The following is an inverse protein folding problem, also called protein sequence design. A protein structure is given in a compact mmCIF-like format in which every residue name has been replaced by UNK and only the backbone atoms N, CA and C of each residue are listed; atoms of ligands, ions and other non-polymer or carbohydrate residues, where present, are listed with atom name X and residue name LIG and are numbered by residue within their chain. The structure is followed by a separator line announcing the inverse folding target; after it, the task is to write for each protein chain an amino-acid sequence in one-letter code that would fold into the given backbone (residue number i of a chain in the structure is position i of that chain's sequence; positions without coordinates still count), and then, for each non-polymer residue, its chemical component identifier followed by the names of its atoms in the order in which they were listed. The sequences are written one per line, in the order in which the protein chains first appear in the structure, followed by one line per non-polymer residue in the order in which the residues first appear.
data_IF_911881384144
#
_entry.id   IF_911881384144
#
_cell.length_a   1.000
_cell.length_b   1.000
_cell.length_c   1.000
_cell.angle_alpha   90.00
_cell.angle_beta   90.00
_cell.angle_gamma   90.00
#
_symmetry.space_group_name_H-M   'P 1'
#
loop_
_entity.id
_entity.type
_entity.pdbx_description
1 polymer ?
#
# COMPACT_ATOMS: atom_id res chain seq x y z
N UNK A 1 7.18 12.97 48.62
CA UNK A 1 7.75 13.97 48.21
C UNK A 1 8.64 13.76 47.10
N UNK A 2 9.65 12.68 47.71
CA UNK A 2 10.99 12.40 47.63
C UNK A 2 10.91 11.20 46.39
N UNK A 3 10.32 10.56 46.48
CA UNK A 3 10.56 9.30 45.30
C UNK A 3 10.00 9.83 43.42
N UNK A 4 9.25 11.27 43.52
CA UNK A 4 8.84 12.15 42.14
C UNK A 4 10.29 12.64 41.70
N UNK A 5 11.42 12.59 42.38
CA UNK A 5 12.42 13.91 42.14
C UNK A 5 13.57 12.92 41.51
N UNK A 6 13.49 11.59 41.76
CA UNK A 6 14.68 10.59 41.12
C UNK A 6 14.01 9.73 39.82
N UNK A 7 12.89 10.05 39.49
CA UNK A 7 12.55 9.71 38.33
C UNK A 7 12.39 10.17 37.55
N UNK A 8 12.35 11.86 37.20
CA UNK A 8 12.44 12.83 36.73
C UNK A 8 14.13 13.21 36.10
N UNK A 9 14.80 13.18 37.15
CA UNK A 9 16.45 13.47 37.30
C UNK A 9 17.04 11.97 36.29
N UNK A 10 15.91 10.75 36.00
CA UNK A 10 16.33 10.51 34.92
C UNK A 10 16.32 10.60 33.08
N UNK A 11 15.24 11.70 33.51
CA UNK A 11 14.88 11.91 32.04
C UNK A 11 15.83 13.32 30.98
N UNK A 12 16.19 13.77 31.88
CA UNK A 12 16.88 15.08 31.95
C UNK A 12 18.47 14.93 31.14
N UNK A 13 18.85 13.93 30.77
CA UNK A 13 20.26 13.45 30.25
C UNK A 13 20.35 13.83 28.71
N UNK A 14 18.85 14.50 28.01
CA UNK A 14 19.08 14.74 26.99
C UNK A 14 19.68 16.61 27.03
N UNK A 15 20.60 16.30 27.22
CA UNK A 15 21.33 17.69 26.48
C UNK A 15 22.72 17.54 25.96
N UNK A 16 22.21 17.77 24.92
CA UNK A 16 23.37 18.27 23.26
C UNK A 16 24.80 17.61 23.79
N UNK A 17 25.81 17.25 23.38
CA UNK A 17 27.09 17.26 23.03
C UNK A 17 27.27 16.89 21.74
N UNK A 18 27.01 18.41 20.51
CA UNK A 18 27.67 18.40 19.47
C UNK A 18 29.28 17.40 19.58
N UNK A 19 29.57 16.40 19.51
CA UNK A 19 30.67 15.86 19.05
C UNK A 19 31.52 16.45 17.83
N UNK A 20 31.86 17.71 17.67
CA UNK A 20 32.88 18.19 16.67
C UNK A 20 34.19 17.40 16.67
N UNK A 21 34.41 16.32 16.02
CA UNK A 21 35.40 15.37 15.76
C UNK A 21 35.47 14.35 14.80
N UNK A 22 36.18 13.88 14.12
CA UNK A 22 35.83 12.51 12.99
C UNK A 22 35.41 11.28 13.41
N UNK A 23 34.48 10.96 13.40
CA UNK A 23 34.18 9.60 13.70
C UNK A 23 35.04 8.43 13.11
N UNK A 24 36.13 8.01 13.89
CA UNK A 24 36.78 6.75 13.25
C UNK A 24 35.35 5.77 13.16
N UNK A 25 35.52 5.02 12.23
CA UNK A 25 34.60 4.45 11.69
C UNK A 25 35.27 2.70 12.46
N UNK A 26 35.16 2.49 13.59
CA UNK A 26 35.50 1.34 14.16
C UNK A 26 34.29 0.52 13.23
N UNK A 27 35.02 -1.00 12.54
CA UNK A 27 34.40 -1.23 11.87
C UNK A 27 33.43 -2.89 12.89
N UNK A 28 33.45 -2.67 14.14
CA UNK A 28 32.77 -3.19 14.75
C UNK A 28 31.54 -2.54 15.08
N UNK A 29 31.90 -1.22 15.09
CA UNK A 29 30.27 -0.94 15.37
C UNK A 29 28.92 -0.79 14.17
N UNK A 30 29.33 -1.49 12.85
CA UNK A 30 28.28 -1.32 11.86
C UNK A 30 27.54 -2.07 12.14
N UNK A 31 25.94 -0.85 11.63
CA UNK A 31 24.87 -1.81 12.04
C UNK A 31 24.17 -3.25 11.35
N UNK A 32 24.17 -4.15 11.43
CA UNK A 32 23.91 -5.96 10.63
C UNK A 32 22.44 -4.98 9.70
N UNK A 33 22.87 -4.81 9.12
CA UNK A 33 21.68 -4.55 8.01
C UNK A 33 21.12 -5.85 7.53
N UNK A 34 20.30 -6.40 7.97
CA UNK A 34 19.73 -7.78 7.65
C UNK A 34 18.47 -7.19 6.26
N UNK A 35 19.94 -7.27 5.30
CA UNK A 35 18.58 -7.57 3.88
C UNK A 35 18.19 -8.71 3.69
N UNK A 36 16.87 -8.22 3.45
CA UNK A 36 15.29 -9.63 3.18
C UNK A 36 16.27 -9.30 2.01
N UNK A 37 16.58 -10.60 1.06
CA UNK A 37 17.20 -10.66 -0.30
C UNK A 37 15.32 -11.11 -0.98
N UNK A 38 14.75 -11.19 -0.39
CA UNK A 38 13.06 -11.42 -0.63
C UNK A 38 12.45 -9.89 -0.72
N UNK A 39 12.76 -8.58 -0.09
CA UNK A 39 12.18 -7.62 0.17
C UNK A 39 11.47 -7.29 -1.41
N UNK A 40 10.33 -7.33 -2.09
CA UNK A 40 9.94 -7.29 -2.82
C UNK A 40 9.69 -5.73 -3.53
N UNK A 41 10.98 -5.51 -4.68
CA UNK A 41 10.83 -4.43 -5.48
C UNK A 41 9.31 -4.54 -6.41
N UNK A 42 8.42 -5.46 -6.24
CA UNK A 42 7.62 -5.40 -7.06
C UNK A 42 6.35 -4.17 -7.05
N UNK A 43 5.76 -3.40 -7.39
CA UNK A 43 4.76 -2.57 -7.46
C UNK A 43 3.38 -2.78 -6.70
N UNK A 44 2.96 -2.15 -5.87
CA UNK A 44 1.49 -2.52 -4.84
C UNK A 44 0.44 -3.26 -5.82
N UNK A 45 0.36 -4.21 -5.86
CA UNK A 45 -1.17 -4.32 -6.56
C UNK A 45 -0.89 -5.44 -7.38
N UNK A 46 -2.06 -5.98 -8.70
CA UNK A 46 -1.89 -6.94 -9.55
C UNK A 46 -0.58 -6.86 -10.40
N UNK A 47 -0.07 -8.28 -10.98
CA UNK A 47 0.58 -7.93 -12.29
C UNK A 47 -0.14 -7.83 -13.18
N UNK A 48 0.70 -6.82 -14.18
CA UNK A 48 0.47 -6.22 -15.80
C UNK A 48 -0.50 -7.44 -16.28
N UNK A 49 -1.22 -7.35 -17.19
CA UNK A 49 -2.01 -8.66 -17.88
C UNK A 49 -2.69 -9.82 -17.77
N UNK A 50 -2.49 -9.54 -16.50
CA UNK A 50 -3.62 -11.00 -15.60
C UNK A 50 -5.01 -10.30 -15.38
N UNK A 51 -5.79 -11.64 -15.78
CA UNK A 51 -7.64 -11.25 -15.43
C UNK A 51 -7.68 -11.58 -14.03
N UNK A 52 -8.85 -10.84 -13.63
CA UNK A 52 -8.95 -11.02 -11.90
C UNK A 52 -9.76 -12.61 -11.60
N UNK A 53 -8.95 -13.40 -10.70
CA UNK A 53 -9.70 -14.23 -10.09
C UNK A 53 -11.29 -14.17 -9.41
N UNK A 54 -11.94 -14.71 -10.47
CA UNK A 54 -13.18 -14.92 -9.42
C UNK A 54 -13.69 -15.62 -8.25
N UNK A 55 -14.39 -14.85 -7.04
CA UNK A 55 -14.75 -15.76 -5.92
C UNK A 55 -15.87 -16.97 -6.42
N UNK A 56 -15.90 -17.96 -5.86
CA UNK A 56 -16.87 -19.29 -5.80
C UNK A 56 -18.31 -18.87 -5.93
N UNK A 57 -18.52 -17.52 -5.50
CA UNK A 57 -19.90 -16.89 -5.43
C UNK A 57 -20.26 -16.06 -6.81
N UNK A 58 -19.23 -15.52 -7.51
CA UNK A 58 -19.34 -14.61 -8.90
C UNK A 58 -19.62 -15.44 -9.78
N UNK A 59 -21.34 -15.54 -10.23
CA UNK A 59 -21.88 -15.91 -11.55
C UNK A 59 -21.44 -14.72 -12.75
N UNK A 60 -21.19 -15.65 -13.59
CA UNK A 60 -20.74 -14.87 -14.85
C UNK A 60 -21.60 -13.68 -15.24
N UNK A 61 -21.34 -12.54 -15.84
CA UNK A 61 -22.05 -11.82 -15.90
C UNK A 61 -23.16 -12.14 -17.08
N UNK A 62 -24.33 -12.02 -17.13
CA UNK A 62 -25.56 -12.34 -17.84
C UNK A 62 -25.36 -11.78 -19.10
N UNK A 63 -25.92 -12.57 -19.93
CA UNK A 63 -25.70 -11.20 -21.78
C UNK A 63 -26.30 -9.79 -21.62
N UNK A 64 -25.10 -9.13 -22.08
CA UNK A 64 -25.76 -7.63 -22.38
C UNK A 64 -27.46 -8.12 -22.67
N UNK A 65 -28.39 -7.11 -22.24
CA UNK A 65 -29.36 -6.35 -22.68
C UNK A 65 -29.70 -5.99 -24.12
N UNK A 66 -30.47 -6.62 -25.12
CA UNK A 66 -30.37 -6.12 -26.20
C UNK A 66 -31.75 -5.34 -26.33
N UNK A 67 -31.38 -4.23 -27.42
CA UNK A 67 -32.39 -3.14 -27.44
C UNK A 67 -33.41 -3.75 -28.35
N UNK A 68 -34.82 -3.54 -28.59
CA UNK A 68 -35.91 -4.00 -29.02
C UNK A 68 -36.16 -2.88 -30.34
N UNK A 69 -35.19 -2.12 -30.10
CA UNK A 69 -35.16 -0.74 -31.81
C UNK A 69 -34.45 -1.14 -32.44
N UNK A 70 -33.25 -1.20 -32.21
CA UNK A 70 -31.47 -1.33 -33.40
C UNK A 70 -31.21 -2.62 -33.17
N UNK A 71 -31.67 -3.70 -31.88
CA UNK A 71 -30.75 -4.83 -31.86
C UNK A 71 -29.21 -4.86 -31.32
N UNK A 72 -29.07 -3.54 -31.19
CA UNK A 72 -27.61 -3.82 -30.49
C UNK A 72 -27.85 -3.88 -28.92
N UNK A 73 -26.32 -4.32 -28.51
CA UNK A 73 -26.03 -4.55 -26.88
C UNK A 73 -25.86 -3.81 -26.09
N UNK A 74 -26.85 -3.36 -24.91
CA UNK A 74 -25.78 -2.62 -24.06
C UNK A 74 -26.46 -1.57 -23.62
N UNK A 75 -27.88 -1.11 -24.37
CA UNK A 75 -28.99 -0.03 -23.99
C UNK A 75 -30.45 -0.66 -23.94
N UNK A 76 -31.26 0.28 -23.60
CA UNK A 76 -32.73 -0.23 -23.30
C UNK A 76 -33.32 0.59 -24.97
N UNK A 77 -34.41 -0.13 -25.01
CA UNK A 77 -35.36 0.29 -25.57
C UNK A 77 -35.64 1.87 -26.03
N UNK A 78 -35.96 2.56 -24.60
CA UNK A 78 -36.09 3.82 -24.20
C UNK A 78 -35.05 4.47 -23.99
N UNK A 79 -33.81 4.17 -24.32
CA UNK A 79 -32.39 5.01 -24.30
C UNK A 79 -31.89 4.57 -25.65
N UNK A 80 -32.37 4.35 -26.74
CA UNK A 80 -31.53 3.77 -28.39
C UNK A 80 -31.84 5.54 -28.74
N UNK A 81 -30.41 5.93 -29.22
CA UNK A 81 -30.39 6.66 -30.21
C UNK A 81 -30.12 6.85 -31.57
N UNK A 82 -31.51 5.79 -31.79
CA UNK A 82 -31.44 5.69 -33.37
C UNK A 82 -33.31 6.32 -33.25
N UNK A 83 -34.09 5.83 -31.88
CA UNK A 83 -35.50 6.35 -31.92
C UNK A 83 -35.77 7.45 -31.41
N UNK A 84 -35.08 8.68 -31.94
CA UNK A 84 -34.97 9.96 -31.44
C UNK A 84 -35.72 10.65 -32.65
#
# INVERSE_FOLDING_TARGET
MLYYNLFLQKINQNRSTKLSGPRLFNKENSPFILNNPNKQTKPKGRPKGTKRLKASHEKEKGTQYKCGNCGDLGHNKRNCNILR
#
